data_IF_531239672009
#
_entry.id   IF_531239672009
#
_cell.length_a   1.000
_cell.length_b   1.000
_cell.length_c   1.000
_cell.angle_alpha   90.00
_cell.angle_beta   90.00
_cell.angle_gamma   90.00
#
_symmetry.space_group_name_H-M   'P 1'
#
loop_
_entity.id
_entity.type
_entity.pdbx_description
1 polymer ?
#
# COMPACT_ATOMS: atom_id res chain seq x y z
N UNK A 1 -11.57 -10.82 -21.09
CA UNK A 1 -12.04 -12.17 -21.90
C UNK A 1 -13.76 -12.16 -21.69
N UNK A 2 -13.99 -11.76 -22.99
CA UNK A 2 -16.00 -12.18 -23.23
C UNK A 2 -16.15 -13.76 -23.03
N UNK A 3 -17.54 -14.23 -22.54
CA UNK A 3 -17.94 -15.16 -22.80
C UNK A 3 -18.98 -14.48 -24.62
N UNK A 4 -18.72 -15.73 -25.46
CA UNK A 4 -19.93 -15.61 -26.42
C UNK A 4 -21.49 -16.07 -26.35
N UNK A 5 -22.23 -15.55 -26.18
CA UNK A 5 -23.74 -16.24 -26.24
C UNK A 5 -24.08 -16.92 -27.43
N UNK A 6 -24.14 -18.16 -27.89
CA UNK A 6 -24.36 -19.15 -28.86
C UNK A 6 -26.05 -18.02 -29.20
N UNK A 7 -25.92 -18.32 -30.52
CA UNK A 7 -27.38 -18.24 -31.04
C UNK A 7 -28.45 -19.33 -31.28
N UNK A 8 -29.40 -19.02 -30.94
CA UNK A 8 -30.55 -19.67 -31.20
C UNK A 8 -31.85 -19.50 -32.26
N UNK A 9 -32.56 -20.09 -33.21
CA UNK A 9 -32.41 -20.32 -34.59
C UNK A 9 -34.25 -19.78 -34.68
N UNK A 10 -33.81 -19.08 -36.00
CA UNK A 10 -34.96 -18.52 -36.30
C UNK A 10 -34.97 -19.77 -37.41
N UNK A 11 -36.55 -20.05 -37.42
CA UNK A 11 -37.30 -20.29 -38.53
C UNK A 11 -38.85 -20.80 -38.04
N UNK A 12 -39.61 -19.61 -39.31
CA UNK A 12 -41.05 -19.95 -38.76
C UNK A 12 -41.61 -20.92 -39.71
N UNK A 13 -42.20 -22.07 -38.65
CA UNK A 13 -42.98 -23.08 -39.41
C UNK A 13 -44.28 -21.98 -39.58
N UNK A 14 -44.73 -22.71 -41.04
CA UNK A 14 -45.95 -21.93 -41.95
C UNK A 14 -46.63 -23.15 -41.82
N UNK A 15 -47.76 -22.85 -40.80
CA UNK A 15 -49.25 -23.68 -40.55
C UNK A 15 -49.54 -23.36 -42.33
N UNK A 16 -49.56 -24.60 -42.70
CA UNK A 16 -50.72 -24.76 -44.31
C UNK A 16 -52.44 -24.82 -43.74
N UNK A 17 -52.59 -23.66 -44.04
CA UNK A 17 -54.27 -23.82 -44.31
C UNK A 17 -55.05 -24.69 -44.99
N UNK A 18 -55.87 -25.60 -43.79
CA UNK A 18 -56.75 -26.63 -44.46
C UNK A 18 -58.27 -25.71 -44.69
N UNK A 19 -57.72 -25.91 -46.01
CA UNK A 19 -59.46 -25.09 -46.78
C UNK A 19 -60.56 -26.62 -46.31
N UNK A 20 -61.19 -26.52 -45.42
CA UNK A 20 -62.53 -27.32 -45.23
C UNK A 20 -63.52 -26.80 -46.52
N UNK A 21 -63.14 -26.93 -47.73
CA UNK A 21 -64.45 -26.19 -48.65
C UNK A 21 -65.49 -27.92 -48.64
N UNK A 22 -66.27 -28.10 -48.13
CA UNK A 22 -67.13 -29.70 -47.96
C UNK A 22 -67.89 -29.64 -46.50
N UNK A 23 -68.77 -28.60 -46.64
CA UNK A 23 -70.05 -28.83 -45.88
C UNK A 23 -71.43 -27.84 -45.70
N UNK A 24 -71.73 -28.23 -47.39
CA UNK A 24 -72.95 -27.66 -47.84
C UNK A 24 -74.53 -28.46 -46.96
N UNK A 25 -75.17 -28.01 -46.50
CA UNK A 25 -76.52 -28.27 -45.94
C UNK A 25 -76.36 -28.36 -44.84
N UNK A 26 -76.61 -28.13 -43.69
CA UNK A 26 -77.41 -27.90 -42.38
C UNK A 26 -78.50 -26.95 -42.08
N UNK A 27 -79.58 -27.41 -41.93
CA UNK A 27 -80.99 -26.30 -41.82
C UNK A 27 -80.48 -25.92 -40.83
N UNK A 28 -81.14 -24.31 -40.53
CA UNK A 28 -80.55 -23.43 -39.55
C UNK A 28 -81.18 -23.69 -38.30
N UNK A 29 -80.10 -23.75 -37.34
CA UNK A 29 -81.21 -24.10 -35.90
C UNK A 29 -81.53 -22.50 -35.57
N UNK A 30 -82.51 -22.40 -34.81
CA UNK A 30 -83.24 -21.31 -34.11
C UNK A 30 -82.26 -21.09 -32.70
N UNK A 31 -81.26 -20.28 -32.89
CA UNK A 31 -80.29 -19.84 -31.79
C UNK A 31 -80.94 -18.56 -31.56
N UNK A 32 -82.21 -19.07 -29.67
CA UNK A 32 -82.25 -18.28 -28.83
C UNK A 32 -80.66 -17.55 -28.57
N UNK A 33 -80.35 -16.45 -28.64
CA UNK A 33 -79.60 -15.76 -28.82
C UNK A 33 -79.62 -15.33 -26.52
N UNK A 34 -79.01 -16.05 -26.48
CA UNK A 34 -78.37 -16.54 -24.46
C UNK A 34 -77.29 -15.37 -24.81
N UNK A 35 -77.12 -14.15 -24.39
CA UNK A 35 -76.24 -13.33 -23.71
C UNK A 35 -75.28 -13.80 -22.83
N UNK A 36 -73.91 -13.94 -23.15
CA UNK A 36 -73.33 -14.82 -22.30
C UNK A 36 -72.85 -13.70 -21.29
N UNK A 37 -72.99 -14.49 -19.89
CA UNK A 37 -72.66 -13.66 -18.67
C UNK A 37 -71.49 -13.64 -18.59
N UNK A 38 -71.26 -12.76 -18.31
CA UNK A 38 -69.25 -12.13 -18.42
C UNK A 38 -69.11 -12.58 -16.75
N UNK A 39 -68.35 -13.76 -16.90
CA UNK A 39 -67.99 -14.28 -15.08
C UNK A 39 -66.38 -13.41 -15.55
N UNK A 40 -66.63 -12.32 -14.66
CA UNK A 40 -65.30 -11.49 -14.31
C UNK A 40 -64.20 -12.64 -13.66
N UNK A 41 -63.51 -13.14 -14.42
CA UNK A 41 -62.29 -13.66 -13.94
C UNK A 41 -61.16 -12.33 -13.34
N UNK A 42 -61.20 -12.08 -12.23
CA UNK A 42 -60.35 -11.15 -11.53
C UNK A 42 -58.82 -11.15 -12.12
N UNK A 43 -58.86 -10.72 -13.06
CA UNK A 43 -57.19 -10.66 -13.52
C UNK A 43 -56.27 -10.06 -12.61
N UNK A 44 -55.94 -10.73 -11.56
CA UNK A 44 -54.70 -10.31 -10.52
C UNK A 44 -53.94 -9.82 -11.26
N UNK A 45 -53.41 -8.63 -10.85
CA UNK A 45 -52.37 -7.29 -11.48
C UNK A 45 -51.01 -8.12 -11.54
N UNK A 46 -50.36 -8.29 -12.47
CA UNK A 46 -49.41 -9.30 -12.92
C UNK A 46 -48.07 -8.74 -12.16
N UNK A 47 -48.30 -7.29 -12.03
CA UNK A 47 -47.12 -6.61 -11.15
C UNK A 47 -47.28 -7.08 -9.84
N UNK A 48 -48.43 -7.25 -9.22
CA UNK A 48 -48.35 -7.66 -7.59
C UNK A 48 -47.88 -9.07 -7.24
N UNK A 49 -48.07 -9.67 -8.94
CA UNK A 49 -47.67 -11.39 -8.18
C UNK A 49 -46.19 -11.24 -8.61
N UNK A 50 -45.73 -10.46 -9.73
CA UNK A 50 -43.97 -10.18 -9.84
C UNK A 50 -43.18 -9.78 -8.90
N UNK A 51 -44.21 -8.86 -8.23
CA UNK A 51 -43.55 -7.81 -6.41
C UNK A 51 -43.45 -9.20 -5.31
N UNK A 52 -44.66 -10.14 -5.44
CA UNK A 52 -44.45 -10.84 -4.47
C UNK A 52 -43.14 -12.32 -4.50
N UNK A 53 -43.53 -12.63 -6.14
CA UNK A 53 -42.39 -13.30 -6.17
C UNK A 53 -41.02 -13.05 -5.93
N UNK A 54 -40.39 -12.05 -6.34
CA UNK A 54 -39.35 -10.96 -6.22
C UNK A 54 -39.14 -10.59 -4.94
N UNK A 55 -40.01 -10.74 -3.88
CA UNK A 55 -39.84 -10.56 -2.53
C UNK A 55 -39.91 -12.30 -1.88
N UNK A 56 -40.41 -12.79 -2.28
CA UNK A 56 -40.55 -14.56 -1.66
C UNK A 56 -38.84 -14.79 -2.21
N UNK A 57 -38.34 -14.78 -3.55
CA UNK A 57 -37.05 -15.02 -3.62
C UNK A 57 -36.14 -14.78 -2.78
N UNK A 58 -36.27 -13.20 -3.04
CA UNK A 58 -34.66 -12.48 -2.63
C UNK A 58 -34.66 -11.91 -1.35
N UNK A 59 -35.88 -11.76 -0.26
CA UNK A 59 -35.97 -11.63 1.06
C UNK A 59 -35.14 -12.39 1.25
N UNK A 60 -35.22 -14.00 1.79
CA UNK A 60 -34.45 -14.71 2.58
C UNK A 60 -33.05 -14.37 2.29
N UNK A 61 -32.51 -14.34 1.07
CA UNK A 61 -30.76 -14.09 0.80
C UNK A 61 -30.13 -12.65 1.09
N UNK A 62 -31.28 -11.73 1.29
CA UNK A 62 -31.08 -10.04 1.87
C UNK A 62 -30.84 -10.65 3.45
N UNK A 63 -31.98 -10.74 4.26
CA UNK A 63 -31.72 -11.02 5.62
C UNK A 63 -29.98 -12.29 5.93
N UNK A 64 -30.18 -13.40 5.25
CA UNK A 64 -28.84 -13.88 5.36
C UNK A 64 -27.84 -12.80 5.48
N UNK A 65 -27.78 -12.24 4.28
CA UNK A 65 -26.49 -10.79 4.13
C UNK A 65 -26.17 -9.77 5.19
N UNK A 66 -27.16 -9.60 5.50
CA UNK A 66 -27.26 -8.58 7.19
C UNK A 66 -26.75 -9.11 8.22
N UNK A 67 -27.75 -10.79 8.37
CA UNK A 67 -26.71 -11.48 9.24
C UNK A 67 -25.48 -11.53 9.58
N UNK A 68 -25.03 -11.72 8.54
CA UNK A 68 -23.34 -12.31 7.91
C UNK A 68 -22.71 -10.92 8.36
N UNK A 69 -23.23 -9.40 7.99
CA UNK A 69 -22.44 -8.04 7.49
C UNK A 69 -21.74 -8.07 9.50
N UNK A 70 -22.50 -7.74 10.28
CA UNK A 70 -22.23 -7.50 11.87
C UNK A 70 -20.98 -8.51 11.90
N UNK A 71 -20.85 -10.16 12.22
CA UNK A 71 -19.85 -10.74 12.28
C UNK A 71 -18.32 -10.52 11.47
N UNK A 72 -18.78 -10.41 10.19
CA UNK A 72 -17.87 -9.64 9.43
C UNK A 72 -16.98 -8.50 9.83
N UNK A 73 -17.82 -7.87 10.27
CA UNK A 73 -17.76 -6.49 10.59
C UNK A 73 -16.57 -6.40 11.52
N UNK A 74 -17.37 -7.40 12.54
CA UNK A 74 -16.41 -7.20 13.70
C UNK A 74 -14.96 -7.49 13.96
N UNK A 75 -15.27 -9.04 12.74
CA UNK A 75 -13.38 -9.60 12.70
C UNK A 75 -12.60 -8.67 12.01
N UNK A 76 -12.99 -7.54 11.05
CA UNK A 76 -12.61 -7.02 10.10
C UNK A 76 -12.16 -5.35 11.18
N UNK A 77 -12.96 -5.13 12.40
CA UNK A 77 -12.20 -4.28 13.32
C UNK A 77 -11.25 -4.64 13.92
N UNK A 78 -11.48 -5.87 14.81
CA UNK A 78 -10.82 -6.58 15.43
C UNK A 78 -8.87 -6.49 14.62
N UNK A 79 -8.99 -7.21 13.49
CA UNK A 79 -7.63 -7.09 12.58
C UNK A 79 -7.57 -6.15 11.84
N UNK A 80 -8.40 -4.79 12.00
CA UNK A 80 -7.93 -3.59 11.98
C UNK A 80 -6.78 -2.89 13.40
N UNK A 81 -7.47 -3.24 14.79
CA UNK A 81 -6.68 -2.81 16.00
C UNK A 81 -5.42 -4.05 15.95
N UNK A 82 -5.19 -5.31 15.97
CA UNK A 82 -4.20 -5.94 15.94
C UNK A 82 -3.37 -5.58 14.60
N UNK A 83 -3.47 -5.20 13.65
CA UNK A 83 -2.38 -4.53 12.68
C UNK A 83 -1.82 -3.44 13.10
N UNK A 84 -2.94 -2.16 13.32
CA UNK A 84 -2.34 -1.14 13.88
C UNK A 84 -1.22 -1.36 15.30
N UNK A 85 -1.34 -2.55 16.13
CA UNK A 85 -0.58 -2.61 17.22
C UNK A 85 0.73 -3.35 16.71
N UNK A 86 0.76 -3.57 15.48
CA UNK A 86 1.91 -4.71 15.07
C UNK A 86 2.73 -3.66 14.31
N UNK A 87 2.25 -2.63 13.61
CA UNK A 87 2.49 -1.65 12.81
C UNK A 87 3.42 -0.53 14.07
N UNK A 88 2.97 -0.46 14.84
CA UNK A 88 3.12 0.62 16.11
C UNK A 88 4.84 0.31 17.03
N UNK A 89 4.77 -1.36 17.14
CA UNK A 89 5.70 -2.32 17.85
C UNK A 89 6.52 -2.12 16.96
N UNK A 90 6.77 -2.50 15.48
CA UNK A 90 7.59 -2.19 14.54
C UNK A 90 8.29 -0.87 14.55
N UNK A 91 7.52 -0.31 14.86
CA UNK A 91 7.63 0.91 14.10
C UNK A 91 8.62 1.36 15.41
N UNK A 92 8.53 0.96 17.22
CA UNK A 92 9.32 1.34 18.29
C UNK A 92 10.52 0.49 18.16
N UNK A 93 10.47 -0.74 17.44
CA UNK A 93 11.81 -1.59 17.28
C UNK A 93 12.64 -1.09 16.83
N UNK A 94 11.89 -0.20 15.42
CA UNK A 94 12.80 0.27 14.17
C UNK A 94 13.75 1.52 15.16
N UNK A 95 12.89 2.03 15.26
CA UNK A 95 13.24 3.55 16.43
C UNK A 95 14.58 3.60 16.95
N UNK A 96 14.38 1.98 17.98
CA UNK A 96 14.99 1.70 19.37
C UNK A 96 16.38 1.17 18.84
N UNK A 97 16.24 0.65 17.18
CA UNK A 97 17.65 -0.19 17.02
C UNK A 97 17.74 1.11 15.95
N UNK A 98 18.01 1.75 15.02
CA UNK A 98 18.43 3.31 15.38
C UNK A 98 19.20 3.85 16.21
N UNK A 99 18.28 4.36 16.93
CA UNK A 99 19.12 4.66 18.48
C UNK A 99 20.10 4.22 18.77
N UNK A 100 20.18 2.74 19.23
CA UNK A 100 21.16 1.80 19.67
C UNK A 100 22.63 1.88 18.61
N UNK A 101 22.33 1.72 16.92
CA UNK A 101 23.58 2.49 16.31
C UNK A 101 23.95 3.63 16.43
N UNK A 102 22.93 4.35 16.68
CA UNK A 102 23.26 5.82 16.36
C UNK A 102 24.44 6.26 17.72
N UNK A 103 23.97 5.23 18.70
CA UNK A 103 24.89 6.09 20.22
C UNK A 103 25.95 4.49 20.22
N UNK A 104 26.29 3.45 19.37
CA UNK A 104 27.14 2.99 19.10
C UNK A 104 28.28 3.65 18.22
N UNK A 105 27.82 4.52 17.21
CA UNK A 105 28.54 5.59 16.12
C UNK A 105 29.49 6.85 17.01
N UNK A 106 28.82 7.12 17.68
CA UNK A 106 28.60 8.44 18.49
C UNK A 106 30.38 7.50 19.56
N UNK A 107 29.73 6.77 20.07
CA UNK A 107 30.76 6.12 20.82
C UNK A 107 32.09 6.04 20.66
N UNK A 108 32.14 5.05 19.17
CA UNK A 108 33.20 5.13 18.10
C UNK A 108 33.96 6.35 17.84
N UNK A 109 33.04 7.25 17.14
CA UNK A 109 33.59 8.40 17.09
C UNK A 109 34.58 9.21 18.49
N UNK A 110 33.85 9.01 19.85
CA UNK A 110 34.57 9.66 20.78
C UNK A 110 35.89 9.13 20.98
N UNK A 111 35.85 7.61 20.88
CA UNK A 111 37.22 7.32 21.10
C UNK A 111 37.65 7.64 20.05
N UNK A 112 37.75 7.51 19.00
CA UNK A 112 38.74 8.25 17.90
C UNK A 112 38.99 9.84 18.08
N UNK A 113 38.35 10.39 18.68
CA UNK A 113 38.80 11.86 19.22
C UNK A 113 39.63 11.64 20.33
N UNK A 114 38.93 11.21 21.52
CA UNK A 114 40.42 11.18 22.70
C UNK A 114 41.31 10.71 22.11
N UNK A 115 41.50 9.27 21.33
CA UNK A 115 42.47 8.60 21.04
C UNK A 115 43.76 9.73 19.89
N UNK A 116 43.04 10.62 18.93
CA UNK A 116 43.33 11.76 18.32
C UNK A 116 44.14 12.81 19.55
N UNK A 117 43.40 13.30 20.38
CA UNK A 117 44.35 13.61 21.62
C UNK A 117 44.90 13.55 22.20
N UNK A 118 45.20 12.49 22.67
CA UNK A 118 46.25 11.71 23.70
C UNK A 118 47.68 11.36 22.79
N UNK A 119 47.32 11.11 21.29
CA UNK A 119 48.41 11.11 20.38
C UNK A 119 48.64 12.59 19.83
N UNK A 120 48.19 13.45 20.16
CA UNK A 120 48.78 14.52 19.93
C UNK A 120 49.82 14.97 20.27
N UNK A 121 51.37 15.89 20.03
CA UNK A 121 52.44 15.84 21.17
C UNK A 121 51.46 17.61 21.51
N UNK A 122 51.53 17.61 22.78
CA UNK A 122 51.01 18.80 23.81
C UNK A 122 51.97 19.78 22.80
N UNK A 123 51.22 20.84 22.48
CA UNK A 123 51.78 22.00 22.11
C UNK A 123 52.77 22.59 23.07
N UNK A 124 53.79 22.40 22.73
CA UNK A 124 54.65 23.49 24.31
C UNK A 124 54.14 24.65 24.31
N UNK A 125 53.97 25.36 25.62
CA UNK A 125 54.23 26.48 25.58
C UNK A 125 55.25 27.09 25.11
N UNK A 126 55.18 28.24 24.40
CA UNK A 126 55.88 29.56 23.61
C UNK A 126 57.07 29.22 24.80
N UNK A 127 56.66 29.43 26.28
CA UNK A 127 57.86 30.23 27.27
C UNK A 127 58.30 29.14 27.31
N UNK A 128 58.32 27.67 27.18
CA UNK A 128 59.23 26.72 27.56
C UNK A 128 60.46 26.58 26.18
N UNK A 129 60.18 26.79 25.08
CA UNK A 129 61.07 26.78 23.92
C UNK A 129 61.47 28.24 24.03
N UNK A 130 61.56 29.57 24.63
CA UNK A 130 62.29 31.08 25.12
C UNK A 130 63.11 30.27 25.75
N UNK A 131 62.75 29.77 27.10
CA UNK A 131 63.67 29.24 28.47
C UNK A 131 64.51 28.42 27.78
N UNK A 132 64.40 27.30 26.75
CA UNK A 132 65.36 26.46 26.59
C UNK A 132 66.68 27.19 25.77
N UNK A 133 66.10 28.27 25.15
CA UNK A 133 67.33 29.31 24.25
C UNK A 133 67.75 30.14 25.28
N UNK A 134 67.36 30.71 26.38
CA UNK A 134 68.34 31.53 27.16
C UNK A 134 69.10 30.71 27.84
N UNK A 135 68.70 29.80 28.75
CA UNK A 135 69.68 28.22 28.60
C UNK A 135 70.62 28.00 27.72
N UNK A 136 70.46 27.56 26.72
CA UNK A 136 71.32 27.24 25.70
C UNK A 136 72.43 28.59 25.00
N UNK A 137 72.13 29.84 25.88
CA UNK A 137 72.72 31.00 25.63
C UNK A 137 74.00 31.24 25.97
N UNK A 138 74.74 29.91 26.85
CA UNK A 138 75.99 29.99 27.87
C UNK A 138 76.57 29.08 26.84
N UNK A 139 77.04 28.12 26.07
CA UNK A 139 78.16 27.65 25.06
C UNK A 139 77.75 27.12 24.30
N UNK A 140 77.76 27.20 23.31
CA UNK A 140 78.14 26.79 21.47
C UNK A 140 76.74 26.67 21.03
N UNK A 141 75.75 27.04 20.26
CA UNK A 141 74.56 27.24 19.76
C UNK A 141 74.34 25.97 18.70
N UNK A 142 73.60 25.20 18.42
CA UNK A 142 73.31 24.70 17.71
C UNK A 142 72.51 25.28 16.24
N UNK A 143 72.43 26.06 16.29
CA UNK A 143 71.53 27.43 15.72
C UNK A 143 71.90 27.10 14.16
N UNK A 144 73.25 26.82 13.96
CA UNK A 144 73.34 26.30 12.27
C UNK A 144 73.28 25.98 11.74
N UNK A 145 72.67 24.54 12.53
CA UNK A 145 72.08 23.57 12.36
C UNK A 145 70.73 23.39 11.83
N UNK A 146 69.87 23.73 12.41
CA UNK A 146 68.71 23.80 12.28
C UNK A 146 68.10 25.35 11.57
N UNK A 147 69.06 26.43 10.98
CA UNK A 147 68.70 27.23 9.73
C UNK A 147 68.78 26.53 8.50
N UNK A 148 70.06 25.46 8.50
CA UNK A 148 70.26 24.80 7.97
C UNK A 148 69.01 23.58 7.31
N UNK A 149 68.33 23.44 8.15
CA UNK A 149 67.14 22.27 8.31
C UNK A 149 66.14 23.04 7.60
N UNK A 150 65.85 24.13 7.88
CA UNK A 150 64.67 25.22 7.60
C UNK A 150 64.74 25.55 6.37
N UNK A 151 65.90 25.63 5.57
CA UNK A 151 66.56 26.01 4.66
C UNK A 151 65.62 24.57 3.71
N UNK A 152 66.05 23.31 3.97
CA UNK A 152 65.95 21.96 3.12
C UNK A 152 64.50 22.09 2.86
N UNK A 153 63.74 21.98 4.38
CA UNK A 153 62.07 22.46 4.52
C UNK A 153 61.81 23.14 3.76
N UNK A 154 62.19 24.55 3.10
CA UNK A 154 61.09 25.36 3.03
C UNK A 154 61.96 25.04 1.01
N UNK A 155 62.96 24.20 0.73
CA UNK A 155 63.23 23.54 -0.81
C UNK A 155 62.28 22.84 -1.31
N UNK A 156 61.84 21.83 0.11
CA UNK A 156 60.97 20.60 -0.19
C UNK A 156 59.56 20.68 -0.15
N UNK A 157 59.58 21.98 0.46
CA UNK A 157 57.76 22.62 -0.18
C UNK A 157 57.90 23.25 -1.24
N UNK A 158 58.47 23.67 -1.82
CA UNK A 158 58.97 24.34 -3.45
C UNK A 158 58.45 23.30 -4.55
N UNK A 159 58.80 21.87 -4.48
CA UNK A 159 59.24 20.36 -5.37
C UNK A 159 57.52 19.93 -5.68
N UNK A 160 56.73 19.87 -4.34
CA UNK A 160 55.34 19.48 -4.58
C UNK A 160 54.35 20.56 -4.67
N UNK A 161 54.70 21.72 -5.32
CA UNK A 161 53.58 22.35 -5.92
C UNK A 161 53.74 22.71 -7.66
N UNK A 162 54.81 21.96 -7.78
CA UNK A 162 54.62 21.29 -9.94
C UNK A 162 54.28 20.40 -9.84
#
# INVERSE_FOLDING_TARGET
>A
MGLPFSQQSKNPVKHKSIELALLENFDKPKIIARAPIATAVEQLEPRKEIAKFLQSQYQPTLQNIERQQTPRQAISEKTHVHLAKALKAIIVMHTSEIDFKARKLLGLQNCKARRREISCPPLLPITIVMQLIEVLGSKHCPIDKILQNGQVIALYNFRVVE
#
